data_IF_268963607713
#
_entry.id   IF_268963607713
#
_cell.length_a   1.000
_cell.length_b   1.000
_cell.length_c   1.000
_cell.angle_alpha   90.00
_cell.angle_beta   90.00
_cell.angle_gamma   90.00
#
_symmetry.space_group_name_H-M   'P 1'
#
loop_
_entity.id
_entity.type
_entity.pdbx_description
1 polymer ?
#
# COMPACT_ATOMS: atom_id res chain seq x y z
N UNK A 1 -23.93 56.43 31.78
CA UNK A 1 -22.79 56.15 32.57
C UNK A 1 -21.42 57.03 31.42
N UNK A 2 -21.09 58.29 31.26
CA UNK A 2 -20.45 58.66 30.06
C UNK A 2 -19.16 58.65 30.16
N UNK A 3 -18.40 57.91 29.24
CA UNK A 3 -16.78 57.62 29.15
C UNK A 3 -16.08 59.18 28.63
N UNK A 4 -15.77 59.66 29.80
CA UNK A 4 -14.73 60.91 29.44
C UNK A 4 -13.71 60.34 28.34
N UNK A 5 -13.53 59.97 27.06
CA UNK A 5 -12.37 60.00 26.22
C UNK A 5 -11.46 60.93 26.37
N UNK A 6 -10.48 60.89 26.51
CA UNK A 6 -9.50 61.92 26.13
C UNK A 6 -9.12 61.88 24.72
N UNK A 7 -8.34 62.55 24.44
CA UNK A 7 -7.80 63.07 22.95
C UNK A 7 -7.21 62.36 22.43
N UNK A 8 -6.12 61.56 23.10
CA UNK A 8 -5.46 60.64 22.85
C UNK A 8 -5.78 59.26 22.59
N UNK A 9 -6.99 58.87 23.44
CA UNK A 9 -7.53 57.31 22.83
C UNK A 9 -8.59 57.85 22.29
N UNK A 10 -9.31 59.02 21.53
CA UNK A 10 -10.03 58.85 20.28
C UNK A 10 -8.89 58.60 19.15
N UNK A 11 -7.80 58.63 18.97
CA UNK A 11 -6.64 58.85 17.88
C UNK A 11 -6.62 57.42 17.83
N UNK A 12 -6.34 56.58 18.97
CA UNK A 12 -5.92 54.96 19.11
C UNK A 12 -6.95 54.41 18.47
N UNK A 13 -8.18 54.57 18.46
CA UNK A 13 -10.01 54.06 18.83
C UNK A 13 -10.09 54.19 17.20
N UNK A 14 -9.82 55.08 16.55
CA UNK A 14 -9.39 55.67 15.14
C UNK A 14 -8.77 54.96 13.92
N UNK A 15 -7.33 54.48 14.81
CA UNK A 15 -6.15 53.92 13.66
C UNK A 15 -6.25 52.63 14.23
N UNK A 16 -7.17 51.98 15.35
CA UNK A 16 -7.47 50.74 15.26
C UNK A 16 -8.66 50.04 14.27
N UNK A 17 -9.65 51.17 14.31
CA UNK A 17 -10.41 50.80 13.02
C UNK A 17 -10.38 51.19 11.85
N UNK A 18 -9.28 51.64 11.34
CA UNK A 18 -8.82 51.82 10.04
C UNK A 18 -7.52 50.63 10.07
N UNK A 19 -6.80 50.23 10.75
CA UNK A 19 -5.79 48.68 10.77
C UNK A 19 -7.06 47.81 10.67
N UNK A 20 -8.00 47.72 11.03
CA UNK A 20 -9.55 46.46 10.98
C UNK A 20 -9.99 46.34 10.10
N UNK A 21 -10.14 47.41 9.57
CA UNK A 21 -11.07 47.73 8.04
C UNK A 21 -9.82 47.19 6.79
N UNK A 22 -8.59 47.63 7.00
CA UNK A 22 -7.42 47.29 5.83
C UNK A 22 -7.42 45.49 5.88
N UNK A 23 -7.29 44.87 7.21
CA UNK A 23 -7.24 43.78 7.46
C UNK A 23 -8.67 43.16 7.02
N UNK A 24 -9.61 43.13 7.42
CA UNK A 24 -11.00 42.93 6.76
C UNK A 24 -11.07 42.89 5.30
N UNK A 25 -10.73 43.93 4.91
CA UNK A 25 -10.40 44.35 3.38
C UNK A 25 -9.60 43.48 2.69
N UNK A 26 -9.22 42.90 2.33
CA UNK A 26 -7.83 41.19 1.85
C UNK A 26 -8.42 40.10 2.15
N UNK A 27 -9.92 40.06 2.85
CA UNK A 27 -10.55 38.65 2.20
C UNK A 27 -11.91 38.59 1.89
N UNK A 28 -12.26 39.20 0.31
CA UNK A 28 -13.63 39.36 -0.38
C UNK A 28 -13.71 38.82 -1.42
N UNK A 29 -13.57 37.72 -1.87
CA UNK A 29 -13.83 37.14 -3.46
C UNK A 29 -12.79 37.15 -4.34
N UNK A 30 -12.32 35.57 -4.36
CA UNK A 30 -12.05 35.22 -5.45
C UNK A 30 -12.26 33.71 -6.01
N UNK A 31 -13.82 33.69 -6.41
CA UNK A 31 -14.35 32.65 -6.42
C UNK A 31 -13.79 32.29 -8.18
N UNK A 32 -13.84 30.91 -7.86
CA UNK A 32 -12.82 29.94 -9.34
C UNK A 32 -13.91 29.12 -10.18
N UNK A 33 -14.45 29.77 -10.91
CA UNK A 33 -15.29 29.39 -11.76
C UNK A 33 -14.54 29.69 -13.18
N UNK A 34 -14.42 27.94 -13.60
CA UNK A 34 -13.74 27.88 -14.98
C UNK A 34 -14.86 27.39 -15.81
N UNK A 35 -15.53 28.47 -16.79
CA UNK A 35 -15.86 28.32 -18.08
C UNK A 35 -14.99 28.85 -19.15
N UNK A 36 -14.40 28.23 -20.14
CA UNK A 36 -13.61 28.39 -21.25
C UNK A 36 -13.59 28.01 -22.29
N UNK A 37 -14.59 28.48 -23.48
CA UNK A 37 -14.54 27.77 -24.27
C UNK A 37 -13.12 28.06 -25.03
N UNK A 38 -12.52 27.21 -25.44
CA UNK A 38 -11.42 27.09 -26.38
C UNK A 38 -11.24 27.10 -28.07
N UNK A 39 -11.85 27.62 -28.77
CA UNK A 39 -12.12 27.71 -30.40
C UNK A 39 -11.04 28.55 -30.50
N UNK A 40 -10.07 27.96 -30.79
CA UNK A 40 -8.95 28.22 -31.56
C UNK A 40 -8.36 27.31 -32.78
N UNK A 41 -8.75 27.99 -33.88
CA UNK A 41 -7.73 26.74 -35.21
C UNK A 41 -6.47 27.04 -34.78
N UNK A 42 -5.24 26.40 -34.99
CA UNK A 42 -3.97 26.59 -35.63
C UNK A 42 -3.59 25.17 -36.30
N UNK A 43 -3.25 25.19 -37.60
CA UNK A 43 -2.63 24.22 -38.42
C UNK A 43 -1.18 24.84 -38.24
N UNK A 44 -0.55 23.39 -37.68
CA UNK A 44 1.10 23.65 -38.27
C UNK A 44 1.69 21.70 -37.60
N UNK A 45 2.05 22.13 -39.01
CA UNK A 45 2.81 20.60 -38.81
C UNK A 45 4.26 20.48 -38.15
N UNK A 46 4.20 19.44 -37.43
CA UNK A 46 5.93 19.14 -37.32
C UNK A 46 5.85 17.63 -37.14
N UNK A 47 7.23 17.23 -37.31
CA UNK A 47 7.19 16.05 -37.26
C UNK A 47 8.43 15.93 -35.99
N UNK A 48 8.07 15.84 -34.90
CA UNK A 48 8.84 14.76 -33.84
C UNK A 48 7.98 13.56 -33.17
N UNK A 49 9.08 12.47 -33.09
CA UNK A 49 8.70 11.00 -32.38
C UNK A 49 8.61 11.64 -30.90
N UNK A 50 7.13 11.71 -30.55
CA UNK A 50 6.13 11.34 -29.20
C UNK A 50 6.35 9.68 -28.81
N UNK A 51 6.70 8.83 -27.65
CA UNK A 51 6.18 7.77 -27.61
C UNK A 51 4.62 7.88 -27.35
N UNK A 52 4.69 6.76 -28.26
CA UNK A 52 3.17 6.33 -28.69
C UNK A 52 2.40 5.81 -27.16
N UNK A 53 1.93 6.66 -26.52
CA UNK A 53 0.97 6.17 -25.30
C UNK A 53 -0.10 5.47 -26.12
N UNK A 54 0.05 3.82 -26.00
CA UNK A 54 -0.34 2.77 -26.35
C UNK A 54 -1.44 2.38 -25.21
N UNK A 55 -2.91 2.77 -25.47
CA UNK A 55 -4.27 2.89 -24.50
C UNK A 55 -4.65 1.30 -24.87
N UNK A 56 -4.43 0.07 -24.05
CA UNK A 56 -4.26 -0.74 -23.73
C UNK A 56 -6.17 -0.86 -24.06
N UNK A 57 -6.58 -0.07 -23.61
CA UNK A 57 -8.79 -0.40 -23.75
C UNK A 57 -8.77 -0.03 -25.57
N UNK A 58 -8.37 0.82 -25.91
CA UNK A 58 -8.16 0.87 -27.46
C UNK A 58 -7.89 -0.01 -28.41
N UNK A 59 -6.77 -0.55 -28.37
CA UNK A 59 -5.90 -1.73 -28.39
C UNK A 59 -6.64 -3.03 -28.93
N UNK A 60 -7.24 -3.30 -27.32
CA UNK A 60 -8.20 -4.35 -27.59
C UNK A 60 -9.12 -4.49 -27.73
N UNK A 61 -10.08 -3.54 -28.09
CA UNK A 61 -11.38 -3.01 -28.66
C UNK A 61 -11.15 -2.71 -30.80
N UNK A 62 -10.15 -2.44 -31.17
CA UNK A 62 -9.35 -2.14 -32.19
C UNK A 62 -9.13 -4.28 -32.71
N UNK A 63 -8.40 -4.90 -31.66
CA UNK A 63 -8.14 -6.25 -32.12
C UNK A 63 -9.47 -7.29 -31.94
N UNK A 64 -10.35 -6.69 -31.27
CA UNK A 64 -11.21 -7.39 -31.48
C UNK A 64 -12.35 -6.90 -32.65
N UNK A 65 -12.13 -6.12 -32.95
CA UNK A 65 -12.88 -5.40 -34.18
C UNK A 65 -12.52 -6.41 -35.67
N UNK A 66 -11.21 -6.19 -35.48
CA UNK A 66 -10.68 -6.71 -36.72
C UNK A 66 -10.64 -8.34 -36.85
N UNK A 67 -10.99 -9.14 -35.66
CA UNK A 67 -11.26 -10.94 -34.99
C UNK A 67 -12.99 -10.58 -36.22
N UNK A 68 -13.78 -9.59 -36.02
CA UNK A 68 -15.41 -9.51 -36.89
C UNK A 68 -15.47 -9.25 -38.60
N UNK A 69 -14.15 -8.90 -39.04
CA UNK A 69 -14.60 -8.55 -40.41
C UNK A 69 -13.83 -9.89 -41.32
N UNK A 70 -14.48 -11.15 -41.70
CA UNK A 70 -14.49 -11.78 -42.57
C UNK A 70 -14.31 -11.36 -44.11
N UNK A 71 -13.69 -9.99 -44.39
CA UNK A 71 -13.61 -9.46 -46.05
C UNK A 71 -11.71 -9.27 -46.16
N UNK A 72 -11.17 -9.28 -45.27
CA UNK A 72 -10.07 -8.66 -45.28
C UNK A 72 -9.02 -9.84 -46.29
N UNK A 73 -9.41 -11.45 -46.61
CA UNK A 73 -8.86 -12.29 -47.06
C UNK A 73 -8.51 -12.45 -48.63
N UNK A 74 -9.05 -11.34 -48.72
CA UNK A 74 -9.54 -11.01 -50.60
C UNK A 74 -8.40 -10.02 -50.86
N UNK A 75 -7.22 -9.48 -50.63
CA UNK A 75 -5.80 -8.96 -51.05
C UNK A 75 -4.72 -10.03 -50.89
N UNK A 76 -4.02 -10.48 -51.49
CA UNK A 76 -3.21 -10.43 -52.24
C UNK A 76 -2.60 -11.88 -53.32
N UNK A 77 -3.32 -11.47 -54.63
CA UNK A 77 -2.49 -12.17 -55.50
C UNK A 77 -2.47 -11.33 -56.68
N UNK A 78 -0.89 -10.25 -56.80
CA UNK A 78 -0.50 -10.14 -57.82
C UNK A 78 0.86 -10.68 -57.92
N UNK A 79 0.84 -11.73 -58.90
CA UNK A 79 2.39 -12.39 -58.96
C UNK A 79 3.32 -11.14 -60.00
N UNK A 80 3.91 -10.80 -59.74
CA UNK A 80 5.01 -10.20 -60.55
C UNK A 80 5.33 -10.56 -62.19
N UNK A 81 5.20 -9.49 -62.93
CA UNK A 81 5.71 -9.90 -64.78
C UNK A 81 7.24 -10.23 -64.41
N UNK A 82 7.82 -11.71 -64.75
CA UNK A 82 9.10 -11.62 -64.93
C UNK A 82 8.94 -11.69 -66.96
N UNK A 83 10.05 -11.30 -67.55
CA UNK A 83 9.84 -11.87 -68.71
C UNK A 83 11.13 -12.78 -68.65
N UNK A 84 10.81 -13.73 -69.51
CA UNK A 84 11.35 -14.70 -69.84
C UNK A 84 10.96 -15.67 -71.19
N UNK A 85 11.33 -15.61 -72.23
CA UNK A 85 11.61 -16.49 -73.41
C UNK A 85 10.14 -17.42 -73.55
N UNK A 86 9.90 -17.36 -74.89
CA UNK A 86 8.59 -18.19 -75.28
C UNK A 86 8.86 -19.61 -75.57
N UNK A 87 8.63 -20.50 -74.53
CA UNK A 87 7.86 -22.06 -75.34
C UNK A 87 6.60 -22.13 -75.49
N UNK A 88 6.12 -22.80 -75.92
CA UNK A 88 4.92 -23.15 -76.25
C UNK A 88 3.86 -23.93 -74.50
N UNK A 89 3.28 -23.37 -74.46
CA UNK A 89 2.68 -23.74 -72.74
C UNK A 89 2.42 -24.72 -73.04
N UNK A 90 3.71 -25.71 -72.29
CA UNK A 90 2.04 -26.71 -72.01
C UNK A 90 1.10 -26.93 -71.49
N UNK A 91 1.07 -28.31 -71.97
CA UNK A 91 -0.54 -28.93 -71.50
C UNK A 91 -0.17 -28.40 -69.93
N UNK A 92 -1.73 -28.50 -69.60
CA UNK A 92 -2.03 -28.04 -68.24
C UNK A 92 -2.29 -28.87 -67.14
N UNK A 93 -0.96 -29.52 -66.37
CA UNK A 93 -0.73 -30.17 -65.96
C UNK A 93 -1.96 -31.07 -65.10
N UNK A 94 -2.46 -31.99 -64.79
CA UNK A 94 -3.85 -32.40 -64.43
C UNK A 94 -4.02 -31.78 -62.94
N UNK A 95 -4.77 -31.57 -62.87
CA UNK A 95 -5.34 -30.94 -60.82
C UNK A 95 -4.80 -31.65 -60.38
N UNK A 96 -3.92 -31.38 -59.58
CA UNK A 96 -3.20 -32.03 -57.92
C UNK A 96 -4.66 -32.35 -57.09
N UNK A 97 -4.06 -33.55 -56.48
CA UNK A 97 -5.08 -34.05 -55.95
C UNK A 97 -5.90 -32.69 -54.75
N UNK A 98 -6.59 -33.10 -54.30
CA UNK A 98 -7.62 -32.28 -53.44
C UNK A 98 -7.01 -32.72 -52.07
N UNK A 99 -6.42 -30.95 -51.62
CA UNK A 99 -5.50 -31.65 -50.50
C UNK A 99 -6.21 -32.01 -48.94
N UNK A 100 -5.84 -32.55 -47.84
CA UNK A 100 -6.58 -33.38 -47.05
C UNK A 100 -7.45 -32.11 -46.33
N UNK A 101 -8.82 -32.82 -45.97
CA UNK A 101 -10.29 -31.98 -45.56
C UNK A 101 -9.26 -31.30 -44.27
N UNK A 102 -9.34 -29.34 -44.13
CA UNK A 102 -9.48 -29.34 -42.78
C UNK A 102 -9.58 -29.48 -41.41
N UNK A 103 -9.07 -29.95 -40.65
CA UNK A 103 -9.48 -30.01 -39.66
C UNK A 103 -10.68 -29.53 -38.65
N UNK A 104 -12.17 -30.36 -38.50
CA UNK A 104 -13.39 -29.53 -38.50
C UNK A 104 -13.41 -29.16 -37.10
N UNK A 105 -12.54 -28.36 -36.41
CA UNK A 105 -12.30 -28.14 -34.88
C UNK A 105 -13.86 -26.81 -35.00
N UNK A 106 -13.51 -27.76 -33.90
CA UNK A 106 -15.39 -26.62 -33.33
C UNK A 106 -14.81 -25.53 -32.38
N UNK A 107 -15.65 -24.78 -32.45
CA UNK A 107 -15.05 -23.27 -30.83
C UNK A 107 -15.34 -24.14 -29.93
N UNK A 108 -16.20 -25.57 -29.09
CA UNK A 108 -16.32 -26.08 -28.27
C UNK A 108 -15.03 -26.85 -27.90
N UNK A 109 -14.99 -27.53 -29.27
CA UNK A 109 -13.09 -28.17 -28.78
C UNK A 109 -12.13 -27.86 -28.53
N UNK A 110 -12.37 -26.20 -28.94
CA UNK A 110 -10.75 -25.32 -28.72
C UNK A 110 -10.80 -24.98 -27.38
N UNK A 111 -11.86 -24.19 -26.97
CA UNK A 111 -12.21 -24.27 -25.74
C UNK A 111 -12.26 -24.98 -24.84
N UNK A 112 -12.41 -26.49 -24.33
CA UNK A 112 -12.31 -27.14 -24.04
C UNK A 112 -10.77 -27.50 -23.60
N UNK A 113 -10.09 -27.76 -25.52
CA UNK A 113 -8.41 -28.12 -25.02
C UNK A 113 -7.68 -26.72 -24.31
N UNK A 114 -8.01 -25.86 -24.31
CA UNK A 114 -7.64 -24.26 -23.74
C UNK A 114 -7.81 -24.40 -22.12
N UNK A 115 -9.47 -24.55 -21.90
CA UNK A 115 -9.29 -25.42 -20.81
C UNK A 115 -8.37 -26.14 -19.77
N UNK A 116 -8.56 -27.17 -20.55
CA UNK A 116 -7.08 -28.27 -20.55
C UNK A 116 -5.96 -27.71 -20.04
N UNK A 117 -5.48 -26.95 -20.97
CA UNK A 117 -4.60 -26.57 -21.20
C UNK A 117 -4.14 -25.48 -20.05
N UNK A 118 -4.93 -24.62 -19.54
CA UNK A 118 -5.03 -23.50 -18.61
C UNK A 118 -5.07 -24.56 -17.29
N UNK A 119 -5.89 -25.34 -16.90
CA UNK A 119 -5.82 -26.15 -15.97
C UNK A 119 -4.60 -26.84 -15.90
N UNK A 120 -3.82 -27.60 -16.59
CA UNK A 120 -2.71 -28.22 -16.75
C UNK A 120 -1.27 -27.08 -16.65
N UNK A 121 -1.68 -26.00 -17.07
CA UNK A 121 -0.16 -24.88 -16.52
C UNK A 121 -0.41 -24.15 -15.25
N UNK A 122 -1.79 -24.40 -14.18
CA UNK A 122 -1.88 -23.81 -13.46
C UNK A 122 -1.39 -25.00 -12.46
N UNK A 123 -2.05 -26.38 -13.09
CA UNK A 123 -1.79 -27.61 -11.92
C UNK A 123 0.25 -27.53 -11.86
N UNK A 124 1.03 -27.74 -12.98
CA UNK A 124 2.32 -27.57 -13.50
C UNK A 124 2.43 -26.16 -12.14
N UNK A 125 2.20 -25.21 -12.10
CA UNK A 125 2.99 -23.77 -11.51
C UNK A 125 2.85 -24.16 -10.09
N UNK A 126 1.39 -24.49 -9.43
CA UNK A 126 0.74 -25.15 -8.09
C UNK A 126 1.98 -26.35 -7.62
N UNK A 127 2.44 -26.94 -8.29
CA UNK A 127 3.49 -27.66 -8.38
C UNK A 127 4.97 -27.92 -7.80
N UNK A 128 5.32 -26.27 -8.68
CA UNK A 128 6.41 -25.79 -8.60
C UNK A 128 6.30 -24.24 -7.60
N UNK A 129 5.61 -24.30 -6.93
CA UNK A 129 5.35 -23.24 -5.58
C UNK A 129 5.30 -24.21 -4.60
N UNK A 130 4.53 -25.64 -4.30
CA UNK A 130 4.55 -26.73 -3.65
C UNK A 130 5.96 -27.21 -3.59
N UNK A 131 6.82 -27.89 -4.45
CA UNK A 131 8.02 -27.74 -4.02
C UNK A 131 9.33 -26.61 -3.70
N UNK A 132 8.93 -25.90 -4.03
CA UNK A 132 9.62 -24.59 -3.08
C UNK A 132 9.46 -24.84 -1.89
N UNK A 133 8.23 -24.31 -1.46
CA UNK A 133 8.18 -24.80 -0.08
C UNK A 133 8.41 -25.72 0.55
N UNK A 134 8.47 -27.17 0.04
CA UNK A 134 9.14 -28.39 0.73
C UNK A 134 10.28 -28.05 0.92
N UNK A 135 11.23 -27.44 0.00
CA UNK A 135 12.50 -27.46 -0.22
C UNK A 135 12.68 -26.41 1.04
N UNK A 136 11.95 -25.56 1.43
CA UNK A 136 12.64 -24.49 2.01
C UNK A 136 12.24 -24.98 3.77
N UNK A 137 11.39 -25.91 3.86
CA UNK A 137 10.48 -26.30 5.18
C UNK A 137 11.03 -27.92 5.87
N UNK A 138 12.26 -28.62 4.78
CA UNK A 138 13.06 -29.65 4.88
C UNK A 138 14.12 -29.84 4.00
N UNK A 139 15.31 -29.53 4.59
CA UNK A 139 16.57 -29.89 3.32
C UNK A 139 16.90 -31.14 2.86
N UNK A 140 16.79 -32.25 4.09
CA UNK A 140 16.89 -33.75 3.93
C UNK A 140 15.92 -34.22 3.74
N UNK A 141 14.64 -34.36 3.31
CA UNK A 141 13.47 -35.05 2.46
C UNK A 141 13.93 -35.64 1.32
N UNK A 142 14.41 -37.07 1.63
CA UNK A 142 14.86 -37.38 0.29
C UNK A 142 13.61 -38.18 -0.28
N UNK A 143 13.56 -38.38 -1.66
CA UNK A 143 12.30 -39.03 -2.24
C UNK A 143 12.03 -39.82 -2.03
N UNK A 144 10.38 -40.13 -1.39
CA UNK A 144 10.06 -41.35 -1.02
C UNK A 144 9.28 -41.58 -2.46
N UNK A 145 9.73 -42.67 -3.09
CA UNK A 145 8.86 -43.66 -4.35
C UNK A 145 7.92 -44.10 -3.38
N UNK A 146 6.74 -42.52 -3.74
CA UNK A 146 5.07 -43.25 -3.53
C UNK A 146 5.13 -43.86 -4.39
N UNK A 147 4.56 -45.24 -4.85
CA UNK A 147 3.91 -46.33 -5.80
C UNK A 147 2.22 -45.59 -5.93
N UNK A 148 1.79 -45.33 -6.88
CA UNK A 148 0.09 -44.56 -7.40
C UNK A 148 -0.41 -44.94 -6.50
N UNK A 149 -0.89 -44.03 -5.65
CA UNK A 149 -2.64 -44.44 -5.49
C UNK A 149 -2.93 -43.24 -5.66
N UNK A 150 -4.65 -43.10 -6.80
CA UNK A 150 -4.72 -41.81 -7.00
C UNK A 150 -5.87 -41.43 -6.12
N UNK A 151 -5.61 -40.13 -5.58
CA UNK A 151 -5.90 -39.16 -4.60
C UNK A 151 -7.68 -38.76 -5.62
N UNK A 152 -8.40 -38.94 -4.74
CA UNK A 152 -9.80 -38.65 -5.20
C UNK A 152 -9.62 -37.11 -5.43
N UNK A 153 -11.18 -36.72 -5.94
CA UNK A 153 -11.24 -35.02 -6.66
C UNK A 153 -12.36 -34.85 -5.66
N UNK A 154 -11.41 -33.47 -4.47
CA UNK A 154 -12.13 -33.25 -3.19
C UNK A 154 -11.14 -31.93 -2.37
N UNK A 155 -10.20 -31.65 -3.48
CA UNK A 155 -9.04 -30.35 -2.44
C UNK A 155 -8.52 -29.65 -3.14
N UNK A 156 -9.57 -28.92 -4.30
CA UNK A 156 -8.95 -27.60 -4.33
C UNK A 156 -10.35 -27.13 -4.65
N UNK A 157 -10.51 -26.09 -3.42
CA UNK A 157 -11.62 -24.76 -3.39
C UNK A 157 -10.99 -23.90 -4.45
N UNK A 158 -11.96 -23.25 -5.21
CA UNK A 158 -10.83 -22.08 -6.50
C UNK A 158 -10.26 -21.22 -5.58
N UNK A 159 -11.54 -21.00 -4.31
CA UNK A 159 -11.39 -19.76 -3.92
C UNK A 159 -9.84 -19.96 -3.31
N UNK A 160 -9.31 -20.53 -3.18
CA UNK A 160 -7.34 -20.26 -2.76
C UNK A 160 -6.57 -20.42 -3.81
N UNK A 161 -7.38 -20.55 -4.87
CA UNK A 161 -6.23 -19.91 -6.31
C UNK A 161 -6.26 -18.48 -6.25
N UNK A 162 -6.47 -17.63 -5.42
CA UNK A 162 -6.71 -16.11 -5.44
C UNK A 162 -4.59 -15.78 -4.95
N UNK A 163 -4.32 -15.62 -5.69
CA UNK A 163 -2.57 -15.08 -5.73
C UNK A 163 -2.84 -13.52 -5.01
N UNK A 164 -3.66 -13.53 -3.76
CA UNK A 164 -3.39 -12.38 -2.54
C UNK A 164 -1.95 -13.18 -1.80
N UNK A 165 -0.90 -12.24 -2.26
CA UNK A 165 0.24 -12.22 -1.29
C UNK A 165 -0.39 -11.79 0.25
N UNK A 166 0.03 -13.39 0.88
CA UNK A 166 -1.04 -13.61 1.96
C UNK A 166 -0.21 -13.08 3.58
N UNK A 167 0.59 -11.92 3.67
CA UNK A 167 0.73 -11.10 4.15
C UNK A 167 0.42 -12.49 6.00
N UNK A 168 2.19 -12.92 5.44
CA UNK A 168 2.35 -14.29 6.71
C UNK A 168 2.43 -13.75 8.19
N UNK A 169 2.72 -12.78 8.98
CA UNK A 169 2.99 -11.88 9.79
C UNK A 169 2.31 -10.58 9.90
N UNK A 170 1.52 -10.35 10.54
CA UNK A 170 1.01 -8.97 10.92
C UNK A 170 0.48 -8.69 11.81
N UNK A 171 -0.19 -7.48 12.44
CA UNK A 171 -0.86 -7.27 13.34
C UNK A 171 -1.40 -5.44 14.02
N UNK A 172 -2.28 -5.69 14.38
CA UNK A 172 -3.21 -4.20 14.57
C UNK A 172 -3.50 -4.25 16.12
N UNK A 173 -3.40 -3.51 16.54
CA UNK A 173 -3.12 -3.58 18.06
C UNK A 173 -3.65 -2.12 18.95
N UNK A 174 -4.64 -1.92 19.73
CA UNK A 174 -5.10 -0.85 20.46
C UNK A 174 -4.41 -0.58 21.61
N UNK A 175 -4.17 0.26 22.49
CA UNK A 175 -3.60 0.22 24.01
C UNK A 175 -5.02 0.31 24.69
N UNK A 176 -5.47 -0.22 25.66
CA UNK A 176 -6.68 -0.85 26.12
C UNK A 176 -7.11 0.46 27.35
N UNK A 177 -6.25 0.57 28.02
CA UNK A 177 -6.13 1.72 28.74
C UNK A 177 -5.34 3.15 29.14
N UNK A 178 -5.50 4.28 29.31
CA UNK A 178 -4.79 5.26 29.96
C UNK A 178 -3.55 4.41 30.32
N UNK A 179 -2.75 5.12 30.12
CA UNK A 179 -0.93 5.06 31.05
C UNK A 179 -0.75 5.94 31.37
N UNK A 180 -0.62 5.89 32.74
CA UNK A 180 0.10 7.81 33.33
C UNK A 180 1.92 7.20 33.05
N UNK A 181 2.46 7.92 32.70
CA UNK A 181 3.90 7.96 32.49
C UNK A 181 4.12 9.47 33.42
N UNK A 182 5.02 8.87 34.74
CA UNK A 182 5.81 10.13 35.64
C UNK A 182 6.92 10.33 34.71
N UNK A 183 6.92 11.68 35.42
CA UNK A 183 7.90 12.53 34.68
C UNK A 183 9.74 11.97 34.85
N UNK A 184 10.65 12.39 33.92
CA UNK A 184 11.86 11.79 34.00
C UNK A 184 11.93 10.40 33.79
N UNK A 185 11.03 9.39 33.25
CA UNK A 185 10.58 7.87 33.29
C UNK A 185 10.93 7.36 31.43
N UNK A 186 11.67 6.46 31.47
CA UNK A 186 11.13 5.68 30.47
C UNK A 186 10.41 4.13 31.12
N UNK A 187 9.32 3.99 30.17
CA UNK A 187 8.33 3.18 30.83
C UNK A 187 7.63 2.25 29.20
N UNK A 188 8.17 1.59 29.19
CA UNK A 188 7.29 0.05 27.88
C UNK A 188 5.67 0.08 28.03
N UNK A 189 4.95 0.31 27.00
CA UNK A 189 3.70 0.40 26.65
C UNK A 189 2.92 -1.35 27.13
N UNK A 190 2.46 -1.40 27.67
CA UNK A 190 1.93 -3.07 27.84
C UNK A 190 0.44 -2.63 27.92
N UNK A 191 -0.42 -4.21 27.80
CA UNK A 191 -1.83 -4.46 27.58
C UNK A 191 -2.53 -3.71 26.38
N UNK A 192 -1.75 -4.13 25.03
CA UNK A 192 -2.80 -3.76 23.98
C UNK A 192 -4.26 -5.14 23.84
N UNK A 193 -5.04 -4.31 22.74
CA UNK A 193 -6.04 -5.73 23.03
C UNK A 193 -6.32 -5.21 21.27
N UNK A 194 -6.33 -6.53 20.58
CA UNK A 194 -7.10 -6.65 19.66
C UNK A 194 -8.16 -5.50 19.48
N UNK A 195 -8.74 -4.19 18.53
CA UNK A 195 -9.62 -3.32 18.54
C UNK A 195 -11.00 -4.87 17.83
N UNK A 196 -12.17 -4.36 18.94
CA UNK A 196 -13.46 -5.69 18.40
C UNK A 196 -14.17 -4.78 17.24
N UNK A 197 -13.28 -4.05 16.10
CA UNK A 197 -13.87 -3.43 14.89
C UNK A 197 -13.43 -3.31 13.77
N UNK A 198 -14.07 -2.73 12.79
CA UNK A 198 -13.25 -3.09 11.39
C UNK A 198 -12.12 -1.91 11.06
N UNK A 199 -11.10 -3.24 10.47
CA UNK A 199 -9.31 -2.51 10.19
C UNK A 199 -8.56 -3.26 11.38
N UNK A 200 -9.06 -3.97 12.24
CA UNK A 200 -8.11 -4.55 13.52
C UNK A 200 -7.84 -6.29 12.35
N UNK A 201 -6.83 -6.22 12.60
CA UNK A 201 -6.40 -7.75 12.32
C UNK A 201 -5.15 -8.13 12.72
N UNK A 202 -5.01 -9.49 13.27
CA UNK A 202 -3.66 -10.25 13.58
C UNK A 202 -3.71 -11.52 12.68
N UNK A 203 -2.36 -11.40 12.14
CA UNK A 203 -2.15 -12.42 11.38
C UNK A 203 -1.08 -13.42 11.44
N UNK A 204 -0.90 -14.63 12.09
CA UNK A 204 -0.11 -15.05 13.10
C UNK A 204 -0.40 -15.52 14.56
N UNK A 205 0.37 -16.17 15.59
CA UNK A 205 0.69 -16.02 16.68
C UNK A 205 1.88 -15.24 16.95
N UNK A 206 2.28 -13.49 17.04
CA UNK A 206 3.40 -13.71 16.70
C UNK A 206 2.99 -12.00 17.75
N UNK A 207 2.28 -11.94 18.24
CA UNK A 207 1.81 -10.58 19.45
C UNK A 207 1.35 -11.25 20.63
N UNK A 208 1.90 -10.68 22.05
CA UNK A 208 1.57 -11.00 23.12
C UNK A 208 0.72 -9.97 23.56
N UNK A 209 -0.87 -9.86 24.12
CA UNK A 209 -1.39 -8.63 24.24
C UNK A 209 -0.65 -8.26 25.68
N UNK A 210 -0.59 -9.06 26.49
CA UNK A 210 -0.09 -8.67 27.80
C UNK A 210 0.93 -8.01 27.76
N UNK A 211 2.23 -8.28 27.23
CA UNK A 211 3.69 -7.37 27.97
C UNK A 211 3.20 -6.87 26.34
N UNK A 212 2.43 -6.59 25.72
CA UNK A 212 2.69 -5.68 24.37
C UNK A 212 3.68 -5.70 23.32
N UNK A 213 4.17 -7.19 23.31
CA UNK A 213 5.27 -7.55 22.27
C UNK A 213 5.11 -8.30 21.47
N UNK A 214 5.52 -8.11 20.45
CA UNK A 214 5.78 -8.34 18.68
C UNK A 214 6.95 -9.57 18.68
N UNK A 215 6.96 -10.66 18.48
CA UNK A 215 7.59 -11.75 18.22
C UNK A 215 7.92 -12.07 16.95
N UNK A 216 9.03 -11.81 16.32
CA UNK A 216 9.53 -12.20 14.98
C UNK A 216 9.08 -13.68 14.29
N UNK A 217 8.31 -13.89 13.40
CA UNK A 217 8.52 -15.57 13.65
C UNK A 217 9.64 -15.92 12.29
N UNK A 218 9.86 -15.12 11.38
CA UNK A 218 10.88 -15.09 10.51
C UNK A 218 12.55 -14.21 10.63
N UNK A 219 13.11 -14.62 9.80
CA UNK A 219 14.09 -12.91 9.89
C UNK A 219 13.92 -12.01 7.95
N UNK A 220 13.58 -11.12 8.50
CA UNK A 220 13.25 -10.42 7.42
C UNK A 220 12.94 -8.81 7.76
N UNK A 221 12.64 -7.95 6.89
CA UNK A 221 12.24 -6.22 7.29
C UNK A 221 10.53 -6.43 7.44
N UNK A 222 10.42 -5.77 8.62
CA UNK A 222 9.06 -5.86 8.86
C UNK A 222 9.00 -4.08 9.27
N UNK A 223 7.89 -3.66 8.71
CA UNK A 223 7.71 -2.28 8.76
C UNK A 223 6.17 -2.38 9.91
N UNK A 224 6.66 -1.41 10.91
CA UNK A 224 5.88 -0.78 12.26
C UNK A 224 5.18 0.60 12.22
N UNK A 225 4.25 0.98 12.45
CA UNK A 225 3.51 1.91 12.66
C UNK A 225 3.04 2.00 13.57
N UNK A 226 3.24 3.44 14.64
CA UNK A 226 2.86 3.58 15.91
C UNK A 226 2.13 4.96 16.25
N UNK A 227 1.07 4.80 16.28
CA UNK A 227 0.14 6.62 16.89
C UNK A 227 -0.58 6.35 18.25
N UNK A 228 0.59 7.28 19.04
CA UNK A 228 0.64 7.33 20.25
C UNK A 228 -0.51 9.07 20.62
N UNK A 229 -1.31 8.87 21.51
CA UNK A 229 -1.90 10.00 21.55
C UNK A 229 -1.50 10.20 23.08
N UNK A 230 -1.11 11.56 23.76
CA UNK A 230 -0.87 11.72 24.80
C UNK A 230 -1.78 13.02 25.03
N UNK A 231 -2.19 13.00 26.60
CA UNK A 231 -2.41 14.09 27.63
C UNK A 231 -1.69 14.36 28.17
N UNK A 232 -1.58 15.69 28.72
CA UNK A 232 -0.85 16.42 29.39
C UNK A 232 -1.95 17.03 29.88
N UNK A 233 -2.11 17.11 31.72
CA UNK A 233 -3.37 18.16 32.65
C UNK A 233 -2.42 19.36 32.13
N UNK A 234 -3.25 20.96 31.74
CA UNK A 234 -2.92 21.99 31.33
C UNK A 234 -2.36 22.54 33.10
N UNK A 235 -1.90 23.76 33.19
CA UNK A 235 -1.42 24.47 34.63
C UNK A 235 -2.49 23.96 35.44
N UNK A 236 -2.83 23.18 36.28
CA UNK A 236 -3.63 23.44 37.12
C UNK A 236 -3.18 24.20 38.44
N UNK A 237 -3.87 25.17 38.27
CA UNK A 237 -3.42 26.68 40.01
C UNK A 237 -3.53 25.71 40.97
N UNK A 238 -2.12 25.71 41.43
CA UNK A 238 -1.55 25.36 42.99
C UNK A 238 -0.29 25.05 42.93
N UNK A 239 0.52 24.72 42.64
CA UNK A 239 1.41 23.76 42.64
C UNK A 239 2.64 22.94 41.36
N UNK A 240 2.18 23.42 40.20
CA UNK A 240 2.99 22.53 39.45
C UNK A 240 4.25 23.46 38.42
N UNK A 241 5.20 23.14 38.47
CA UNK A 241 6.57 23.61 37.64
C UNK A 241 6.00 24.09 36.14
N UNK A 242 5.98 25.13 35.72
CA UNK A 242 5.69 25.37 34.14
C UNK A 242 6.46 24.46 33.31
N UNK A 243 5.67 23.98 31.82
CA UNK A 243 6.51 23.29 30.83
C UNK A 243 7.82 24.17 30.73
N UNK A 244 8.84 23.93 29.81
CA UNK A 244 10.16 23.89 29.88
C UNK A 244 10.42 24.01 28.57
N UNK A 245 11.13 24.89 28.07
CA UNK A 245 11.61 24.82 26.29
C UNK A 245 12.06 23.32 26.24
N UNK A 246 12.95 22.78 26.88
CA UNK A 246 13.74 20.96 26.76
C UNK A 246 12.61 19.95 27.17
N UNK A 247 11.68 20.51 27.76
CA UNK A 247 10.47 19.35 28.32
C UNK A 247 10.09 18.76 26.71
N UNK A 248 10.74 17.69 26.54
CA UNK A 248 10.31 16.14 25.45
C UNK A 248 9.37 15.03 26.29
N UNK A 249 8.75 14.61 24.84
CA UNK A 249 9.00 13.37 24.81
C UNK A 249 9.27 12.73 23.67
N UNK A 250 9.95 10.86 24.03
CA UNK A 250 10.36 10.32 23.10
C UNK A 250 9.34 9.15 22.76
N UNK A 251 8.95 8.59 21.80
CA UNK A 251 8.36 7.40 21.64
C UNK A 251 9.25 6.52 20.43
N UNK A 252 9.43 5.19 21.33
CA UNK A 252 10.65 4.52 20.07
C UNK A 252 9.39 2.83 19.92
N UNK A 253 10.11 2.61 19.12
CA UNK A 253 10.11 1.18 19.17
C UNK A 253 11.48 0.29 19.26
N UNK A 254 11.36 -0.02 20.02
CA UNK A 254 12.95 -0.78 20.05
C UNK A 254 13.17 -2.48 20.08
N UNK A 255 13.92 -3.27 19.33
CA UNK A 255 14.51 -4.82 19.15
C UNK A 255 14.71 -5.41 20.20
N UNK A 256 14.55 -5.75 21.22
CA UNK A 256 14.73 -6.76 22.46
C UNK A 256 14.90 -5.64 23.74
N UNK A 257 14.22 -4.75 23.89
CA UNK A 257 14.48 -3.56 24.81
C UNK A 257 15.99 -3.14 24.65
N UNK A 258 16.68 -2.57 23.66
CA UNK A 258 17.60 -2.24 23.19
C UNK A 258 17.27 -1.12 22.27
N UNK A 259 17.13 0.28 22.74
CA UNK A 259 16.67 1.63 21.72
C UNK A 259 18.06 2.68 21.59
N UNK A 260 19.29 1.58 21.17
CA UNK A 260 20.19 2.15 20.53
C UNK A 260 19.87 2.39 19.06
N UNK A 261 20.80 3.35 18.18
CA UNK A 261 21.23 3.69 16.92
C UNK A 261 20.87 2.43 16.30
N UNK A 262 20.37 2.15 15.01
CA UNK A 262 20.00 1.18 14.29
C UNK A 262 19.25 -0.13 14.96
N UNK A 263 18.95 -0.05 16.07
CA UNK A 263 17.81 -1.06 16.90
C UNK A 263 16.61 -0.59 17.32
N UNK A 264 16.31 0.69 16.90
CA UNK A 264 15.27 1.71 16.91
C UNK A 264 15.08 2.40 16.05
N UNK A 265 13.59 2.39 15.94
CA UNK A 265 12.77 3.78 15.57
C UNK A 265 12.78 4.67 16.33
N UNK A 266 12.58 6.02 16.69
CA UNK A 266 12.53 7.08 17.13
C UNK A 266 11.83 8.21 16.57
N UNK A 267 11.18 8.96 17.84
CA UNK A 267 10.57 10.22 17.42
C UNK A 267 10.55 11.11 18.84
N UNK A 268 11.16 12.32 18.68
CA UNK A 268 11.42 13.39 19.40
C UNK A 268 10.09 14.36 19.58
N UNK A 269 9.52 14.59 20.50
CA UNK A 269 8.52 15.47 20.12
C UNK A 269 9.15 16.75 21.57
N UNK A 270 8.84 18.21 21.20
CA UNK A 270 8.26 19.21 22.55
C UNK A 270 7.57 19.03 23.47
N UNK A 271 7.44 19.28 24.75
CA UNK A 271 5.83 19.41 25.40
C UNK A 271 5.73 20.83 25.57
N UNK A 272 4.53 21.08 24.43
CA UNK A 272 3.95 22.93 24.61
C UNK A 272 2.85 22.88 25.37
N UNK A 273 2.92 23.98 25.58
CA UNK A 273 1.73 24.68 26.68
C UNK A 273 0.28 24.79 26.14
N UNK A 274 0.41 24.77 24.81
CA UNK A 274 -1.02 25.16 24.22
C UNK A 274 -1.90 24.33 23.53
N UNK A 275 -1.13 23.09 23.78
CA UNK A 275 -2.39 21.82 23.53
C UNK A 275 -2.10 20.85 24.74
N UNK A 276 -3.37 20.67 25.39
CA UNK A 276 -3.56 19.42 26.52
C UNK A 276 -3.46 18.10 25.90
N UNK A 277 -3.77 18.00 24.12
CA UNK A 277 -3.66 17.03 23.81
C UNK A 277 -2.86 16.91 22.20
N UNK A 278 -2.12 15.94 22.17
CA UNK A 278 -1.14 15.81 21.01
C UNK A 278 -1.04 14.35 20.57
N UNK A 279 -1.07 14.15 19.37
CA UNK A 279 -0.70 12.68 19.02
C UNK A 279 0.91 13.00 17.95
N UNK A 280 1.24 11.52 18.76
CA UNK A 280 2.88 11.46 17.77
C UNK A 280 2.44 9.99 16.80
N UNK A 281 3.25 10.44 15.73
CA UNK A 281 3.27 9.09 14.81
C UNK A 281 4.69 8.74 14.09
N UNK A 282 5.04 7.41 14.72
CA UNK A 282 6.40 6.89 14.13
C UNK A 282 5.91 5.96 13.14
N UNK A 283 6.49 5.70 11.86
CA UNK A 283 6.57 4.73 10.90
C UNK A 283 8.24 4.68 10.80
N UNK A 284 8.62 2.84 10.02
CA UNK A 284 9.86 2.57 9.84
C UNK A 284 9.75 1.30 9.69
N UNK A 285 10.64 0.89 8.80
CA UNK A 285 11.09 -0.06 8.61
C UNK A 285 12.34 -0.83 9.43
N UNK A 286 12.33 -1.72 10.16
CA UNK A 286 13.13 -2.42 11.05
C UNK A 286 13.58 -4.01 10.51
N UNK A 287 14.76 -4.27 10.85
CA UNK A 287 15.27 -5.20 10.28
C UNK A 287 14.83 -6.68 11.46
N UNK A 288 14.41 -7.58 11.58
CA UNK A 288 14.27 -8.80 13.01
C UNK A 288 14.74 -9.98 12.46
N UNK A 289 15.31 -10.68 13.11
CA UNK A 289 15.37 -11.98 13.27
C UNK A 289 14.81 -12.89 13.83
N UNK A 290 14.62 -13.76 13.67
CA UNK A 290 13.28 -14.73 13.99
C UNK A 290 13.80 -15.09 15.60
N UNK A 291 12.51 -14.44 16.60
CA UNK A 291 12.01 -14.81 18.14
C UNK A 291 12.88 -13.21 18.64
N UNK A 292 13.21 -12.38 18.14
CA UNK A 292 13.31 -11.04 18.37
C UNK A 292 11.84 -10.62 18.91
N UNK A 293 12.38 -10.07 19.44
CA UNK A 293 10.71 -9.00 19.61
C UNK A 293 10.91 -7.73 19.60
N UNK A 294 9.94 -6.99 19.58
CA UNK A 294 9.49 -5.27 19.75
C UNK A 294 8.64 -4.63 19.98
N UNK A 295 8.83 -3.64 20.63
CA UNK A 295 7.84 -3.08 21.84
C UNK A 295 7.88 -1.46 21.69
N UNK A 296 6.93 -0.88 21.96
CA UNK A 296 6.74 0.70 22.19
C UNK A 296 7.10 1.10 23.42
N UNK A 297 8.18 1.94 23.29
CA UNK A 297 8.58 2.77 24.68
C UNK A 297 8.35 3.96 24.63
N UNK A 298 8.22 4.81 26.04
CA UNK A 298 8.18 5.96 26.07
C UNK A 298 9.11 6.58 27.01
N UNK A 299 10.00 7.72 26.65
CA UNK A 299 10.61 8.15 27.32
C UNK A 299 10.34 9.65 27.78
N UNK A 300 9.27 9.86 28.76
CA UNK A 300 9.07 11.38 29.38
C UNK A 300 10.27 11.99 29.95
N UNK A 301 11.20 12.89 29.36
CA UNK A 301 11.84 13.73 29.49
C UNK A 301 11.76 14.74 30.22
N UNK A 302 10.11 15.32 30.50
CA UNK A 302 9.92 16.22 31.15
C UNK A 302 9.53 16.26 32.63
N UNK A 303 9.28 17.46 32.84
CA UNK A 303 9.46 17.41 34.41
C UNK A 303 7.76 17.53 35.09
N UNK A 304 6.65 16.77 34.17
CA UNK A 304 5.77 16.56 34.79
C UNK A 304 5.42 15.34 34.19
N UNK A 305 4.40 14.53 34.84
CA UNK A 305 3.36 13.34 34.43
C UNK A 305 2.71 13.52 33.33
N UNK A 306 2.46 12.80 31.96
CA UNK A 306 1.55 12.26 31.09
C UNK A 306 1.00 11.59 31.03
N UNK A 307 -0.35 11.44 30.34
CA UNK A 307 -0.84 10.20 30.52
C UNK A 307 -0.75 9.99 28.92
N UNK A 308 -0.60 8.43 28.31
CA UNK A 308 -0.90 8.21 27.55
C UNK A 308 -2.44 7.43 27.04
N UNK A 309 -3.27 8.15 25.98
CA UNK A 309 -4.59 7.91 26.21
C UNK A 309 -4.54 6.19 25.54
N UNK A 310 -6.13 5.08 26.29
CA UNK A 310 -6.45 4.55 25.60
C UNK A 310 -7.08 4.78 23.87
N UNK A 311 -6.94 3.75 23.32
CA UNK A 311 -7.09 3.79 22.22
C UNK A 311 -5.85 3.97 21.06
N UNK A 312 -4.36 4.52 21.60
CA UNK A 312 -3.42 4.26 20.95
C UNK A 312 -3.31 3.70 20.20
N UNK A 313 -2.60 2.99 19.05
CA UNK A 313 -2.27 2.16 17.55
C UNK A 313 -0.97 2.19 17.56
N UNK A 314 -0.99 0.73 17.84
CA UNK A 314 0.40 0.26 17.71
C UNK A 314 0.58 -1.21 16.33
N UNK A 315 0.79 -1.36 15.22
CA UNK A 315 1.09 -1.91 13.58
C UNK A 315 2.01 -2.35 13.66
N UNK A 316 1.84 -3.56 13.06
CA UNK A 316 3.53 -4.16 12.49
C UNK A 316 2.98 -5.08 11.31
N UNK A 317 3.72 -5.49 10.44
CA UNK A 317 3.37 -6.02 8.97
C UNK A 317 4.83 -6.61 8.56
N UNK A 318 5.17 -8.06 8.37
CA UNK A 318 6.40 -8.51 7.11
C UNK A 318 5.95 -7.97 6.18
N UNK A 319 7.02 -7.28 5.37
CA UNK A 319 7.09 -7.15 4.08
C UNK A 319 7.66 -7.68 3.13
N UNK A 320 9.04 -8.19 3.90
CA UNK A 320 10.02 -8.96 2.77
C UNK A 320 10.97 -9.98 3.69
N UNK A 321 11.40 -10.70 3.44
CA UNK A 321 12.32 -11.83 4.08
C UNK A 321 13.93 -11.94 2.98
#
# INVERSE_FOLDING_TARGET
>A
MIIKMNRRGLYYLILLFILMNIVMGRFRGNSFDRDGDEDDEENENDDTSAPIRVNPQLSWSNFVSHSKNPKADKRQKKKGRVLGITGPPGPPGPPGPPGPAGAAVTKDILMKEFKDMVKEVAERRAEQLLAVRIRVMCPGCQRSNYTGAPLGPGMFDLDEVTVIPKISAGFHCRLRNAVSVSSKTFLELKRFQMPFGGGAFQRGDVFDSKEGRFTAPRDGIYQFSSNIHFRHDGHKKGKKRRLRKRDSIRVLICIESLCQKHTSLEYTTGLESNSHVFTVSLNGLLQLQKGQYTSVYVDNASARDIFVQGGSDFTGVLIGV
#
